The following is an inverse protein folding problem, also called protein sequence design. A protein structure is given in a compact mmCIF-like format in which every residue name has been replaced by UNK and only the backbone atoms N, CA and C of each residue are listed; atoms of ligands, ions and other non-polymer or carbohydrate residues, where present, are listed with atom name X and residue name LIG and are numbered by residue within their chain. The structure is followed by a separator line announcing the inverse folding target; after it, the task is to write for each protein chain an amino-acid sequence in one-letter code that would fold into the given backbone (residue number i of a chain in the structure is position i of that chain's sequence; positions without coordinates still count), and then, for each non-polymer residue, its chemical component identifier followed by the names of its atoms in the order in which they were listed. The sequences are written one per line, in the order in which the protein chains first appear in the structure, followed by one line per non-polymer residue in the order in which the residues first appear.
data_IF_538189668632
#
_entry.id   IF_538189668632
#
_cell.length_a   1.000
_cell.length_b   1.000
_cell.length_c   1.000
_cell.angle_alpha   90.00
_cell.angle_beta   90.00
_cell.angle_gamma   90.00
#
_symmetry.space_group_name_H-M   'P 1'
#
loop_
_entity.id
_entity.type
_entity.pdbx_description
1 polymer ?
#
# COMPACT_ATOMS: atom_id res chain seq x y z
N UNK A 1 3.86 -2.35 -12.22
CA UNK A 1 2.01 -2.16 -12.90
C UNK A 1 1.53 -3.65 -12.39
N UNK A 2 0.07 -3.17 -12.03
CA UNK A 2 -0.59 -4.69 -11.54
C UNK A 2 -0.64 -5.62 -12.67
N UNK A 3 -0.90 -6.98 -12.64
CA UNK A 3 -1.01 -7.52 -13.37
C UNK A 3 -1.86 -7.55 -14.72
N UNK A 4 -3.19 -7.41 -14.26
CA UNK A 4 -4.10 -6.78 -15.33
C UNK A 4 -3.94 -5.83 -16.13
N UNK A 5 -3.71 -4.82 -16.26
CA UNK A 5 -2.90 -3.41 -16.66
C UNK A 5 -1.85 -4.35 -17.54
N UNK A 6 -0.58 -5.18 -16.88
CA UNK A 6 0.51 -5.16 -18.02
C UNK A 6 -0.43 -6.32 -19.24
N UNK A 7 -1.04 -7.34 -18.84
CA UNK A 7 -1.39 -8.43 -19.40
C UNK A 7 -2.67 -7.87 -20.55
N UNK A 8 -3.63 -6.97 -20.15
CA UNK A 8 -4.88 -6.98 -20.65
C UNK A 8 -5.18 -5.40 -21.33
N UNK A 9 -4.14 -4.60 -20.62
CA UNK A 9 -3.86 -2.99 -20.51
C UNK A 9 -5.40 -2.11 -19.96
N UNK A 10 -5.78 -3.05 -18.88
CA UNK A 10 -6.61 -2.49 -17.87
C UNK A 10 -6.44 -1.65 -16.65
N UNK A 11 -6.93 -0.82 -16.62
CA UNK A 11 -6.40 0.36 -15.40
C UNK A 11 -7.86 1.19 -14.82
N UNK A 12 -7.52 0.84 -13.98
CA UNK A 12 -9.11 0.68 -12.86
C UNK A 12 -8.08 0.95 -11.33
N UNK A 13 -9.30 1.70 -10.66
CA UNK A 13 -8.68 2.29 -9.39
C UNK A 13 -8.10 1.22 -8.54
N UNK A 14 -8.44 -0.20 -8.83
CA UNK A 14 -7.60 -1.34 -7.72
C UNK A 14 -5.79 -1.43 -8.47
N UNK A 15 -6.19 -0.99 -9.81
CA UNK A 15 -4.53 -1.02 -10.43
C UNK A 15 -3.63 0.23 -9.87
N UNK A 16 -4.09 1.33 -9.58
CA UNK A 16 -3.64 2.26 -9.19
C UNK A 16 -3.31 1.91 -7.07
N UNK A 17 -4.22 1.07 -7.28
CA UNK A 17 -4.33 0.75 -5.64
C UNK A 17 -2.52 0.06 -5.32
N UNK A 18 -2.56 -1.23 -6.84
CA UNK A 18 -1.29 -1.69 -6.59
C UNK A 18 -0.15 -0.63 -6.95
N UNK A 19 -0.10 0.04 -7.86
CA UNK A 19 1.15 1.10 -7.94
C UNK A 19 1.32 1.80 -6.74
N UNK A 20 0.58 2.16 -5.97
CA UNK A 20 0.90 2.79 -4.69
C UNK A 20 1.51 1.81 -3.67
N UNK A 21 1.43 0.40 -3.96
CA UNK A 21 2.63 0.03 -2.74
C UNK A 21 3.97 0.07 -3.33
N UNK A 22 3.87 0.36 -5.21
CA UNK A 22 5.47 0.75 -5.46
C UNK A 22 5.34 1.76 -5.03
N UNK A 23 4.61 2.62 -5.48
CA UNK A 23 5.33 4.58 -4.47
C UNK A 23 5.92 4.16 -2.87
N UNK A 24 5.04 3.30 -2.36
CA UNK A 24 5.17 3.14 -0.95
C UNK A 24 7.04 2.68 -1.08
N UNK A 25 6.91 1.44 -1.45
CA UNK A 25 8.79 0.89 -1.63
C UNK A 25 9.60 2.05 -2.11
N UNK A 26 9.07 2.99 -3.18
CA UNK A 26 9.97 3.46 -3.32
C UNK A 26 10.30 4.91 -1.98
N UNK A 27 9.51 5.66 -1.45
CA UNK A 27 9.21 6.26 -0.06
C UNK A 27 10.20 5.47 0.87
N UNK A 28 9.99 3.67 1.07
CA UNK A 28 10.53 3.35 1.87
C UNK A 28 12.36 3.17 1.88
N UNK A 29 12.72 3.09 0.51
CA UNK A 29 14.15 3.25 -0.57
C UNK A 29 14.28 4.35 -0.41
N UNK A 30 13.92 5.40 -0.02
CA UNK A 30 15.43 6.86 -0.27
C UNK A 30 14.68 7.28 -1.56
N UNK A 31 13.88 6.81 -2.16
CA UNK A 31 13.02 7.46 -3.67
C UNK A 31 14.18 6.65 -4.71
N UNK A 32 14.66 4.94 -4.62
CA UNK A 32 15.31 4.66 -5.38
C UNK A 32 14.08 4.37 -6.08
N UNK A 33 14.93 3.65 -7.26
CA UNK A 33 14.08 2.90 -8.56
C UNK A 33 13.20 1.62 -8.51
N UNK A 34 12.38 1.46 -8.50
CA UNK A 34 11.94 -0.08 -8.59
C UNK A 34 12.72 -1.01 -9.62
N UNK A 35 12.61 -1.93 -9.51
CA UNK A 35 13.41 -3.00 -10.20
C UNK A 35 14.55 -2.64 -11.17
N UNK A 36 15.64 -2.46 -10.53
CA UNK A 36 17.25 -2.22 -10.81
C UNK A 36 17.52 -3.07 -11.83
N UNK A 37 17.61 -2.57 -12.94
CA UNK A 37 18.23 -3.56 -14.16
C UNK A 37 18.00 -4.65 -14.39
N UNK A 38 16.28 -4.74 -14.53
CA UNK A 38 15.30 -5.41 -15.14
C UNK A 38 14.88 -4.69 -16.29
N UNK A 39 14.88 -5.51 -17.27
CA UNK A 39 14.45 -4.83 -18.57
C UNK A 39 12.40 -5.23 -18.41
N UNK A 40 12.04 -4.43 -19.00
CA UNK A 40 10.36 -4.28 -18.86
C UNK A 40 9.61 -5.81 -19.29
N UNK A 41 10.08 -6.78 -20.17
CA UNK A 41 9.78 -7.92 -19.90
C UNK A 41 10.27 -8.88 -18.51
N UNK A 42 11.20 -8.71 -18.24
CA UNK A 42 11.59 -9.35 -17.00
C UNK A 42 10.70 -8.71 -15.83
N UNK A 43 10.67 -7.34 -15.85
CA UNK A 43 9.67 -7.52 -14.65
C UNK A 43 8.16 -7.53 -14.51
N UNK A 44 7.80 -7.71 -15.95
CA UNK A 44 6.47 -8.18 -16.26
C UNK A 44 6.30 -9.98 -15.77
N UNK A 45 7.42 -10.55 -16.02
CA UNK A 45 6.97 -12.44 -15.44
C UNK A 45 7.68 -12.37 -14.19
N UNK A 46 7.92 -11.65 -13.03
CA UNK A 46 8.38 -11.43 -11.97
C UNK A 46 6.90 -10.61 -11.44
N UNK A 47 5.83 -9.43 -11.76
CA UNK A 47 4.90 -9.59 -11.42
C UNK A 47 3.73 -10.60 -11.70
N UNK A 48 3.62 -11.64 -12.78
CA UNK A 48 3.15 -12.37 -13.03
C UNK A 48 3.41 -13.69 -12.73
N UNK A 49 3.88 -13.84 -11.70
CA UNK A 49 4.36 -15.44 -10.97
C UNK A 49 4.28 -14.47 -9.21
N UNK A 50 3.53 -13.23 -8.81
CA UNK A 50 3.44 -13.02 -7.71
C UNK A 50 4.62 -12.72 -6.80
N UNK A 51 5.85 -12.23 -7.79
CA UNK A 51 6.90 -12.13 -7.16
C UNK A 51 7.15 -10.11 -7.11
N UNK A 52 7.36 -9.34 -5.94
CA UNK A 52 7.23 -8.48 -5.99
C UNK A 52 8.35 -7.65 -5.66
N UNK A 53 8.41 -6.45 -5.13
CA UNK A 53 9.78 -5.66 -4.16
C UNK A 53 9.58 -6.03 -2.88
N UNK A 54 11.02 -6.32 -2.67
CA UNK A 54 10.92 -6.24 -1.28
C UNK A 54 11.52 -4.93 -0.39
N UNK A 55 10.52 -4.57 0.99
CA UNK A 55 11.11 -3.88 1.72
C UNK A 55 12.07 -4.18 2.60
N UNK A 56 13.07 -3.09 2.61
CA UNK A 56 14.00 -2.73 3.45
C UNK A 56 13.55 -2.78 5.24
N UNK A 57 14.96 -3.66 5.69
CA UNK A 57 14.37 -3.99 7.74
C UNK A 57 13.92 -2.51 8.24
N UNK A 58 14.10 -1.74 7.84
CA UNK A 58 14.00 -0.45 8.35
C UNK A 58 12.55 0.11 8.58
N UNK A 59 11.59 -0.68 7.46
CA UNK A 59 10.28 -0.13 7.11
C UNK A 59 9.61 -1.38 8.50
N UNK A 60 8.44 -0.44 8.78
CA UNK A 60 7.33 -0.86 10.05
C UNK A 60 7.03 -2.09 9.38
N UNK A 61 7.63 -3.31 10.07
CA UNK A 61 6.80 -4.63 9.37
C UNK A 61 5.13 -5.17 9.43
N UNK A 62 4.80 -4.45 10.13
CA UNK A 62 2.99 -4.32 10.24
C UNK A 62 2.74 -3.35 9.08
N UNK A 63 3.30 -2.37 8.28
CA UNK A 63 3.43 -1.86 7.15
C UNK A 63 3.49 -2.55 5.69
N UNK A 64 4.64 -3.22 5.81
CA UNK A 64 5.03 -4.26 4.83
C UNK A 64 4.50 -5.20 4.90
N UNK A 65 3.96 -6.21 5.39
CA UNK A 65 3.08 -6.89 5.64
C UNK A 65 1.48 -6.63 5.45
N UNK A 66 0.97 -5.47 5.33
CA UNK A 66 -0.40 -4.71 5.00
C UNK A 66 -0.20 -5.23 3.12
N UNK A 67 0.89 -4.41 2.56
CA UNK A 67 1.17 -3.86 1.44
C UNK A 67 1.13 -5.31 0.36
N UNK A 68 1.78 -6.34 0.73
CA UNK A 68 2.34 -7.69 0.68
C UNK A 68 1.05 -8.47 0.46
N UNK A 69 0.20 -8.02 1.34
CA UNK A 69 -1.38 -9.05 1.97
C UNK A 69 -1.95 -8.49 1.23
N UNK A 70 -2.08 -6.84 0.88
CA UNK A 70 -3.54 -6.29 0.59
C UNK A 70 -3.36 -5.36 -0.40
N UNK A 71 -2.54 -4.85 -0.58
CA UNK A 71 -2.09 -3.79 -1.79
C UNK A 71 -1.83 -4.70 -2.75
N UNK A 72 -0.72 -5.65 -2.74
CA UNK A 72 -0.34 -6.39 -3.82
C UNK A 72 -0.60 -8.02 -3.87
N UNK A 73 -1.96 -7.96 -3.93
CA UNK A 73 -2.60 -9.14 -3.89
C UNK A 73 -2.78 -9.26 -5.24
N UNK A 74 -2.80 -10.16 -6.20
CA UNK A 74 -2.85 -11.04 -7.34
C UNK A 74 -4.25 -10.86 -7.60
N UNK A 75 -5.07 -11.55 -6.74
CA UNK A 75 -6.69 -11.42 -6.86
C UNK A 75 -7.42 -9.45 -6.97
N UNK A 76 -7.38 -9.74 -8.12
CA UNK A 76 -8.24 -8.21 -7.88
C UNK A 76 -9.43 -7.59 -7.29
N UNK A 77 -10.71 -8.95 -7.06
CA UNK A 77 -11.53 -9.15 -6.20
C UNK A 77 -11.14 -8.85 -5.10
N UNK A 78 -9.82 -9.43 -4.17
CA UNK A 78 -9.30 -9.23 -2.91
C UNK A 78 -9.01 -8.30 -2.76
N UNK A 79 -7.97 -7.59 -3.64
CA UNK A 79 -7.18 -6.31 -3.58
C UNK A 79 -7.66 -5.02 -2.84
N UNK A 80 -7.50 -4.43 -2.40
CA UNK A 80 -8.07 -3.35 -1.67
C UNK A 80 -8.12 -2.40 -2.36
N UNK A 81 -9.53 -1.75 -2.26
CA UNK A 81 -9.44 -0.10 -2.66
C UNK A 81 -8.83 0.89 -2.18
N UNK A 82 -8.49 2.01 -3.09
CA UNK A 82 -7.37 3.12 -1.68
C UNK A 82 -8.50 3.60 -0.37
N UNK A 83 -9.96 2.80 -0.67
CA UNK A 83 -10.80 3.43 0.54
C UNK A 83 -10.16 2.41 2.14
N UNK A 84 -10.07 1.68 1.01
CA UNK A 84 -9.66 0.54 2.75
C UNK A 84 -8.24 0.92 2.91
N UNK A 85 -7.21 0.80 2.02
CA UNK A 85 -6.11 1.27 2.43
C UNK A 85 -5.78 2.55 3.50
N UNK A 86 -6.76 3.57 3.01
CA UNK A 86 -6.93 4.58 3.67
C UNK A 86 -7.45 4.40 5.16
N UNK A 87 -8.49 3.96 5.29
CA UNK A 87 -9.30 3.43 6.51
C UNK A 87 -8.10 2.56 7.74
N UNK A 88 -7.28 1.74 6.97
CA UNK A 88 -6.33 1.11 7.83
C UNK A 88 -5.13 1.62 7.94
N UNK A 89 -4.64 2.54 7.20
CA UNK A 89 -3.58 3.65 7.69
C UNK A 89 -3.67 5.06 8.85
N UNK A 90 -5.03 5.42 8.43
CA UNK A 90 -5.64 6.08 9.66
C UNK A 90 -5.55 5.08 10.57
N UNK A 91 -6.15 4.49 11.01
CA UNK A 91 -6.40 3.69 12.44
C UNK A 91 -5.06 3.48 12.97
N UNK A 92 -4.00 3.24 12.55
CA UNK A 92 -2.59 3.60 12.84
C UNK A 92 -1.73 4.36 12.52
N UNK A 93 -1.55 5.48 11.88
CA UNK A 93 -0.76 7.16 11.97
C UNK A 93 -0.68 7.21 13.13
N UNK A 94 -2.15 7.64 14.08
CA UNK A 94 -1.91 8.43 15.33
C UNK A 94 -1.24 7.34 16.35
N UNK A 95 -0.85 5.57 15.80
CA UNK A 95 -0.38 5.00 16.71
C UNK A 95 1.44 4.85 16.74
N UNK A 96 1.96 5.80 15.14
CA UNK A 96 3.05 5.69 14.95
C UNK A 96 3.71 6.87 15.20
N UNK A 97 2.59 8.16 14.89
CA UNK A 97 3.28 9.74 14.85
C UNK A 97 3.75 9.61 16.54
N UNK A 98 3.94 8.62 17.58
CA UNK A 98 4.17 8.54 18.80
C UNK A 98 2.89 9.46 19.24
N UNK A 99 2.48 8.72 20.21
CA UNK A 99 0.87 9.09 20.93
C UNK A 99 0.71 10.54 21.90
N UNK A 100 1.07 11.20 21.16
CA UNK A 100 0.14 12.69 22.10
C UNK A 100 -1.23 13.27 21.33
N UNK A 101 -2.20 12.61 22.23
CA UNK A 101 -3.53 13.77 22.21
C UNK A 101 -4.66 13.81 20.88
N UNK A 102 -5.72 12.94 21.58
CA UNK A 102 -6.81 13.64 21.74
C UNK A 102 -7.91 13.32 22.95
N UNK A 103 -7.44 14.67 23.28
CA UNK A 103 -7.87 14.94 24.60
C UNK A 103 -9.52 14.97 24.47
N UNK A 104 -10.38 14.49 25.03
CA UNK A 104 -11.35 14.44 25.37
C UNK A 104 -12.09 15.91 24.79
N UNK A 105 -13.54 15.84 23.98
CA UNK A 105 -14.60 16.67 24.29
C UNK A 105 -16.09 15.86 24.81
N UNK A 106 -15.58 15.59 25.83
CA UNK A 106 -16.91 15.14 26.33
C UNK A 106 -17.56 16.41 26.83
N UNK A 107 -18.54 17.17 26.27
CA UNK A 107 -18.95 18.02 27.14
C UNK A 107 -21.12 17.79 26.08
N UNK A 108 -21.52 17.08 27.16
CA UNK A 108 -22.89 17.49 27.82
C UNK A 108 -23.57 18.51 26.98
N UNK A 109 -24.50 17.77 25.97
CA UNK A 109 -25.43 18.53 25.84
C UNK A 109 -26.65 18.66 26.96
N UNK A 110 -26.93 19.35 27.87
CA UNK A 110 -27.43 19.49 29.17
C UNK A 110 -29.01 19.83 28.56
N UNK A 111 -29.61 19.25 29.30
CA UNK A 111 -31.42 19.48 29.37
C UNK A 111 -31.32 20.84 30.07
N UNK A 112 -31.89 21.69 29.19
CA UNK A 112 -33.46 22.21 29.85
C UNK A 112 -34.52 22.45 28.52
#
# INVERSE_FOLDING_TARGET
MAPEALQHRTFTQKSDTWAYGVLCWEIFNDGDAPYQNMNSTAVATMVFRGECLEFPESTPSAFAEFVLKHVWDDSYASRYSMKAVYEWLDKRIDKLAGGKSATKSDERHGRH
#
